data_IF_710612341931
#
_entry.id   IF_710612341931
#
_cell.length_a   1.000
_cell.length_b   1.000
_cell.length_c   1.000
_cell.angle_alpha   90.00
_cell.angle_beta   90.00
_cell.angle_gamma   90.00
#
_symmetry.space_group_name_H-M   'P 1'
#
loop_
_entity.id
_entity.type
_entity.pdbx_description
1 polymer ?
#
# COMPACT_ATOMS: atom_id res chain seq x y z
N UNK A 1 21.50 -15.33 -8.35
CA UNK A 1 20.42 -15.60 -9.06
C UNK A 1 19.34 -15.10 -9.02
N UNK A 2 19.30 -14.65 -10.37
CA UNK A 2 18.07 -13.05 -10.71
C UNK A 2 16.59 -13.89 -10.30
N UNK A 3 16.18 -13.54 -8.87
CA UNK A 3 14.80 -13.36 -9.13
C UNK A 3 13.66 -12.49 -9.89
N UNK A 4 13.17 -13.00 -11.29
CA UNK A 4 12.34 -12.20 -12.05
C UNK A 4 11.67 -12.04 -11.05
N UNK A 5 11.06 -10.86 -11.03
CA UNK A 5 9.52 -10.47 -10.58
C UNK A 5 8.80 -10.67 -11.77
N UNK A 6 7.92 -12.02 -12.10
CA UNK A 6 7.22 -12.19 -13.06
C UNK A 6 6.08 -10.84 -13.18
N UNK A 7 6.82 -10.07 -13.87
CA UNK A 7 4.91 -9.00 -14.14
C UNK A 7 4.62 -9.65 -15.56
N UNK A 8 3.22 -10.55 -14.43
CA UNK A 8 2.01 -10.71 -15.44
C UNK A 8 1.30 -9.59 -15.72
N UNK A 9 1.23 -9.17 -16.93
CA UNK A 9 0.48 -8.75 -17.38
C UNK A 9 -0.86 -9.64 -17.55
N UNK A 10 -1.73 -9.54 -16.53
CA UNK A 10 -3.17 -10.24 -16.75
C UNK A 10 -3.82 -9.45 -17.66
N UNK A 11 -4.04 -10.34 -19.14
CA UNK A 11 -4.63 -10.04 -20.60
C UNK A 11 -5.89 -10.08 -20.59
N UNK A 12 -6.96 -10.49 -19.42
CA UNK A 12 -8.68 -10.76 -19.42
C UNK A 12 -9.29 -10.49 -18.84
N UNK A 13 -8.60 -8.87 -17.85
CA UNK A 13 -9.64 -7.83 -17.06
C UNK A 13 -9.01 -6.54 -17.31
N UNK A 14 -10.29 -5.78 -17.98
CA UNK A 14 -10.06 -4.36 -18.69
C UNK A 14 -9.59 -3.60 -17.66
N UNK A 15 -9.23 -4.18 -16.28
CA UNK A 15 -8.82 -2.76 -15.29
C UNK A 15 -7.86 -3.36 -14.32
N UNK A 16 -7.56 -4.46 -14.23
CA UNK A 16 -6.32 -5.01 -13.72
C UNK A 16 -5.04 -4.47 -14.48
N UNK A 17 -4.04 -3.92 -13.59
CA UNK A 17 -3.03 -3.38 -14.43
C UNK A 17 -1.75 -3.47 -13.38
N UNK A 18 -1.70 -4.25 -12.59
CA UNK A 18 -0.45 -4.56 -11.88
C UNK A 18 -0.21 -5.50 -10.94
N UNK A 19 0.17 -6.96 -10.75
CA UNK A 19 -0.09 -7.97 -10.04
C UNK A 19 1.20 -8.45 -9.48
N UNK A 20 1.62 -8.91 -8.38
CA UNK A 20 2.87 -9.19 -7.86
C UNK A 20 2.04 -10.46 -6.84
N UNK A 21 2.85 -11.48 -7.85
CA UNK A 21 2.17 -12.78 -6.79
C UNK A 21 3.45 -13.76 -6.10
N UNK A 22 4.13 -13.56 -4.88
CA UNK A 22 5.31 -14.07 -4.40
C UNK A 22 5.44 -15.02 -3.46
N UNK A 23 5.03 -16.44 -2.83
CA UNK A 23 4.76 -17.31 -2.42
C UNK A 23 3.94 -16.79 -1.68
N UNK A 24 3.55 -16.60 -0.68
CA UNK A 24 2.49 -15.97 0.35
C UNK A 24 2.40 -14.61 0.21
N UNK A 25 3.14 -13.74 -0.61
CA UNK A 25 2.95 -12.26 -0.98
C UNK A 25 1.78 -12.07 -2.16
N UNK A 26 0.79 -11.76 -2.35
CA UNK A 26 -0.31 -11.85 -2.98
C UNK A 26 -0.62 -9.83 -3.01
N UNK A 27 -0.06 -8.79 -4.37
CA UNK A 27 -0.72 -7.56 -4.43
C UNK A 27 -1.77 -7.71 -5.78
N UNK A 28 -2.44 -6.99 -6.01
CA UNK A 28 -3.32 -6.31 -7.35
C UNK A 28 -3.24 -5.10 -7.04
N UNK A 29 -3.29 -4.25 -8.18
CA UNK A 29 -3.61 -2.95 -8.30
C UNK A 29 -4.45 -2.75 -9.85
N UNK A 30 -5.82 -1.79 -9.02
CA UNK A 30 -6.85 -1.71 -10.52
C UNK A 30 -7.15 -0.48 -10.78
N UNK A 31 -7.12 0.18 -11.86
CA UNK A 31 -7.49 1.60 -12.24
C UNK A 31 -9.01 1.80 -12.08
N UNK A 32 -9.41 2.75 -11.60
CA UNK A 32 -10.64 3.06 -11.46
C UNK A 32 -11.65 3.54 -12.40
N UNK A 33 -12.55 2.65 -12.80
CA UNK A 33 -13.12 2.98 -13.83
C UNK A 33 -14.54 3.31 -13.68
N UNK A 34 -15.32 3.16 -14.94
CA UNK A 34 -16.98 3.00 -15.13
C UNK A 34 -17.82 1.87 -13.93
N UNK A 35 -17.09 0.81 -13.56
CA UNK A 35 -17.47 -0.31 -13.30
C UNK A 35 -18.29 -0.01 -12.32
N UNK A 36 -19.78 -0.65 -12.47
CA UNK A 36 -20.24 -0.80 -11.19
C UNK A 36 -20.09 -1.91 -10.45
N UNK A 37 -20.22 -2.10 -8.84
CA UNK A 37 -19.07 -3.53 -8.34
C UNK A 37 -19.90 -3.50 -7.31
N UNK A 38 -21.42 -3.00 -7.07
CA UNK A 38 -22.00 -2.90 -5.78
C UNK A 38 -22.31 -4.19 -5.15
N UNK A 39 -22.50 -5.61 -6.03
CA UNK A 39 -22.34 -6.96 -5.83
C UNK A 39 -21.44 -7.14 -5.51
N UNK A 40 -19.96 -6.64 -5.41
CA UNK A 40 -19.10 -7.68 -4.44
C UNK A 40 -19.21 -6.79 -3.06
N UNK A 41 -19.84 -6.14 -2.60
CA UNK A 41 -20.06 -5.54 -1.09
C UNK A 41 -21.15 -6.65 -0.59
N UNK A 42 -20.07 -7.43 0.58
CA UNK A 42 -20.97 -8.13 1.40
C UNK A 42 -21.91 -7.71 1.84
N UNK A 43 -23.05 -8.24 2.96
CA UNK A 43 -24.04 -7.88 3.94
C UNK A 43 -23.80 -6.80 4.68
N UNK A 44 -22.63 -7.91 5.57
CA UNK A 44 -21.93 -7.26 6.35
C UNK A 44 -21.09 -5.75 6.50
N UNK A 45 -20.91 -5.51 5.15
CA UNK A 45 -20.44 -4.41 4.74
C UNK A 45 -21.12 -2.98 4.80
N UNK A 46 -22.58 -3.56 4.21
CA UNK A 46 -23.72 -3.01 3.55
C UNK A 46 -23.72 -1.29 4.80
N UNK A 47 -23.70 -1.54 6.09
CA UNK A 47 -23.74 -0.98 6.69
C UNK A 47 -22.94 0.47 6.52
N UNK A 48 -21.70 0.29 6.83
CA UNK A 48 -20.56 0.91 6.35
C UNK A 48 -20.32 1.82 4.98
N UNK A 49 -20.78 1.21 4.02
CA UNK A 49 -20.58 1.61 2.88
C UNK A 49 -21.96 2.56 2.71
N UNK A 50 -23.20 2.14 3.20
CA UNK A 50 -24.30 3.41 3.24
C UNK A 50 -23.63 4.81 3.51
N UNK A 51 -22.88 4.65 5.00
CA UNK A 51 -22.43 5.77 5.46
C UNK A 51 -21.71 6.31 4.43
N UNK A 52 -20.71 6.20 3.64
CA UNK A 52 -19.80 6.64 2.75
C UNK A 52 -20.87 7.71 1.72
N UNK A 53 -20.74 9.09 2.27
CA UNK A 53 -21.52 10.18 1.21
C UNK A 53 -20.51 10.32 -0.04
N UNK A 54 -19.01 10.44 0.14
CA UNK A 54 -18.49 10.71 -1.05
C UNK A 54 -18.24 9.85 -2.09
N UNK A 55 -18.55 10.24 -3.15
CA UNK A 55 -18.75 9.27 -4.47
C UNK A 55 -17.31 8.60 -4.81
N UNK A 56 -16.06 8.91 -4.54
CA UNK A 56 -15.20 8.61 -4.81
C UNK A 56 -14.71 7.79 -3.96
N UNK A 57 -14.69 7.60 -2.82
CA UNK A 57 -14.80 7.07 -1.52
C UNK A 57 -15.74 5.91 -1.40
N UNK A 58 -17.05 5.90 -1.89
CA UNK A 58 -17.55 4.69 -2.42
C UNK A 58 -17.43 4.17 -3.85
N UNK A 59 -16.38 4.11 -5.05
CA UNK A 59 -15.78 3.66 -5.33
C UNK A 59 -14.76 2.95 -5.42
N UNK A 60 -13.72 3.58 -4.12
CA UNK A 60 -12.53 3.20 -3.77
C UNK A 60 -13.15 1.82 -2.82
N UNK A 61 -13.89 2.37 -2.20
CA UNK A 61 -14.70 0.79 -0.94
C UNK A 61 -15.10 -0.19 -2.20
N UNK A 62 -15.94 0.21 -3.38
CA UNK A 62 -16.22 -1.00 -3.92
C UNK A 62 -15.15 -1.64 -4.77
N UNK A 63 -14.03 -0.90 -5.01
CA UNK A 63 -12.85 -1.57 -5.53
C UNK A 63 -12.03 -2.25 -5.37
N UNK A 64 -11.74 -1.96 -3.52
CA UNK A 64 -11.52 -2.72 -2.42
C UNK A 64 -11.80 -4.14 -2.27
N UNK A 65 -13.42 -4.32 -2.34
CA UNK A 65 -14.24 -5.34 -2.50
C UNK A 65 -13.94 -6.39 -3.05
N UNK A 66 -13.75 -5.64 -4.79
CA UNK A 66 -13.53 -6.71 -5.63
C UNK A 66 -12.21 -7.20 -6.00
N UNK A 67 -11.35 -6.47 -5.57
CA UNK A 67 -9.70 -7.12 -5.16
C UNK A 67 -9.93 -8.50 -4.41
N UNK A 68 -10.52 -7.93 -3.15
CA UNK A 68 -10.56 -8.85 -2.32
C UNK A 68 -11.31 -10.08 -2.34
N UNK A 69 -12.23 -10.03 -3.34
CA UNK A 69 -13.38 -11.27 -3.75
C UNK A 69 -12.30 -11.71 -4.93
N UNK A 70 -11.62 -11.41 -5.66
CA UNK A 70 -10.53 -12.24 -6.52
C UNK A 70 -9.58 -12.49 -6.15
N UNK A 71 -9.38 -12.27 -4.87
CA UNK A 71 -7.99 -12.94 -4.08
C UNK A 71 -8.13 -13.87 -2.94
N UNK A 72 -9.12 -13.39 -2.00
CA UNK A 72 -9.46 -13.89 -1.05
C UNK A 72 -10.82 -14.72 -0.98
N UNK A 73 -11.72 -14.83 -1.80
CA UNK A 73 -13.18 -15.08 -2.14
C UNK A 73 -13.86 -14.11 -0.99
N UNK A 74 -15.25 -14.34 -0.82
CA UNK A 74 -15.97 -13.52 0.09
C UNK A 74 -15.63 -13.33 1.05
N UNK A 75 -15.14 -12.59 1.48
CA UNK A 75 -14.66 -12.65 3.03
C UNK A 75 -14.80 -10.92 3.83
N UNK A 76 -15.48 -10.54 4.57
CA UNK A 76 -15.79 -9.67 5.06
C UNK A 76 -14.60 -8.75 5.38
N UNK A 77 -14.07 -7.36 5.02
CA UNK A 77 -12.81 -6.51 5.29
C UNK A 77 -13.74 -6.24 6.70
N UNK A 78 -13.45 -6.41 8.35
CA UNK A 78 -13.14 -5.16 9.27
C UNK A 78 -12.25 -4.40 9.69
N UNK A 79 -12.27 -3.66 10.62
CA UNK A 79 -11.90 -2.82 10.83
C UNK A 79 -11.64 -2.54 12.16
N UNK A 80 -9.88 -2.49 12.89
CA UNK A 80 -9.90 -2.35 14.34
C UNK A 80 -10.37 -1.06 14.81
N UNK A 81 -10.63 -0.40 16.05
CA UNK A 81 -10.08 0.62 16.65
C UNK A 81 -9.39 1.91 16.30
N UNK A 82 -8.60 1.56 14.99
CA UNK A 82 -7.54 2.42 15.10
C UNK A 82 -7.79 2.69 13.13
N UNK A 83 -8.90 2.11 12.86
CA UNK A 83 -9.25 2.28 11.43
C UNK A 83 -8.63 1.09 10.35
N UNK A 84 -7.61 0.14 11.04
CA UNK A 84 -6.72 -1.30 10.09
C UNK A 84 -7.54 -2.08 9.51
N UNK A 85 -7.06 -2.40 8.53
CA UNK A 85 -8.49 -3.60 8.06
C UNK A 85 -7.68 -4.48 8.43
N UNK A 86 -8.67 -5.83 8.79
CA UNK A 86 -8.33 -7.08 8.80
C UNK A 86 -9.60 -8.15 8.49
N UNK A 87 -9.10 -9.42 8.13
CA UNK A 87 -10.13 -10.64 7.86
C UNK A 87 -9.89 -11.18 9.39
N UNK A 88 -11.61 -11.55 9.68
CA UNK A 88 -12.02 -11.96 10.61
C UNK A 88 -11.18 -13.51 10.70
N UNK A 89 -10.84 -14.25 10.12
CA UNK A 89 -10.23 -15.66 9.95
C UNK A 89 -8.47 -15.40 10.63
N UNK A 90 -8.06 -14.44 10.62
CA UNK A 90 -7.06 -14.06 11.02
C UNK A 90 -5.59 -14.70 10.23
N UNK A 91 -6.02 -15.96 9.40
CA UNK A 91 -5.23 -16.27 8.54
C UNK A 91 -4.16 -15.71 7.45
N UNK A 92 -4.61 -14.33 7.44
CA UNK A 92 -3.95 -13.14 6.35
C UNK A 92 -3.96 -12.37 6.71
N UNK A 93 -2.76 -11.34 7.21
CA UNK A 93 -2.91 -10.12 7.49
C UNK A 93 -3.14 -9.37 6.13
N UNK A 94 -3.74 -8.28 6.14
CA UNK A 94 -4.18 -7.37 4.95
C UNK A 94 -3.49 -5.87 4.51
N UNK A 95 -3.64 -5.17 3.45
CA UNK A 95 -3.15 -4.19 3.54
C UNK A 95 -4.06 -3.36 2.23
N UNK A 96 -4.48 -2.08 1.98
CA UNK A 96 -5.08 -1.39 1.72
C UNK A 96 -4.74 0.24 0.94
N UNK A 97 -4.41 0.64 -0.23
CA UNK A 97 -4.22 1.67 -0.84
C UNK A 97 -4.94 2.30 -1.78
N UNK A 98 -4.65 3.48 -2.05
CA UNK A 98 -5.58 4.24 -2.83
C UNK A 98 -5.00 5.36 -3.17
N UNK A 99 -5.12 5.76 -4.45
CA UNK A 99 -4.24 7.16 -5.05
C UNK A 99 -5.69 8.02 -5.94
N UNK A 100 -5.20 8.97 -6.67
CA UNK A 100 -6.88 9.31 -7.33
C UNK A 100 -7.44 8.69 -8.11
N UNK A 101 -6.32 7.47 -9.22
CA UNK A 101 -7.29 7.12 -9.90
C UNK A 101 -7.11 5.21 -9.76
N UNK A 102 -6.41 5.31 -9.10
CA UNK A 102 -6.32 3.50 -8.45
C UNK A 102 -6.20 3.34 -7.08
N UNK A 103 -6.35 1.98 -7.11
CA UNK A 103 -6.93 0.93 -6.03
C UNK A 103 -5.72 -0.17 -5.85
N UNK A 104 -5.25 -0.40 -4.53
CA UNK A 104 -4.28 -1.54 -4.59
C UNK A 104 -5.00 -2.44 -3.22
N UNK A 105 -4.71 -4.01 -3.52
CA UNK A 105 -5.28 -4.54 -2.16
C UNK A 105 -3.78 -5.69 -1.78
N UNK A 106 -3.19 -5.61 -1.00
CA UNK A 106 -2.43 -7.03 -0.90
C UNK A 106 -2.61 -8.08 0.54
N UNK A 107 -2.55 -9.04 0.37
CA UNK A 107 -2.58 -10.13 1.72
C UNK A 107 -1.04 -11.19 1.68
N UNK A 108 -0.90 -11.34 2.58
CA UNK A 108 0.11 -11.94 3.41
C UNK A 108 -0.21 -12.94 4.25
N UNK A 109 0.72 -13.89 4.91
CA UNK A 109 0.70 -14.94 6.16
C UNK A 109 1.24 -14.17 6.84
N UNK A 110 1.79 -12.90 7.05
CA UNK A 110 3.10 -12.50 7.80
C UNK A 110 2.18 -10.76 7.25
N UNK A 111 2.66 -10.16 8.61
CA UNK A 111 2.51 -8.88 8.29
C UNK A 111 2.58 -8.06 7.24
N UNK A 112 1.75 -7.35 6.41
CA UNK A 112 2.06 -6.88 5.39
C UNK A 112 1.75 -5.26 5.49
N UNK A 113 2.40 -4.48 4.81
CA UNK A 113 1.98 -2.89 4.15
C UNK A 113 2.42 -2.21 3.11
N UNK A 114 1.57 -2.21 2.38
CA UNK A 114 1.59 -1.33 0.66
C UNK A 114 0.92 -0.19 0.79
N UNK A 115 1.60 0.78 -0.31
CA UNK A 115 0.82 2.10 -0.50
C UNK A 115 1.23 2.54 -2.33
N UNK A 116 0.42 2.88 -2.83
CA UNK A 116 0.89 3.39 -3.97
C UNK A 116 0.29 5.13 -4.31
N UNK A 117 1.16 5.76 -5.00
CA UNK A 117 0.93 7.20 -5.04
C UNK A 117 1.00 7.81 -6.23
N UNK A 118 0.65 8.67 -7.54
CA UNK A 118 0.22 9.21 -8.05
C UNK A 118 1.40 10.23 -8.33
N UNK A 119 2.31 10.36 -8.98
CA UNK A 119 3.53 11.57 -8.90
C UNK A 119 3.01 12.74 -9.24
N UNK A 120 2.51 13.58 -8.22
CA UNK A 120 1.99 14.51 -7.90
C UNK A 120 3.64 16.09 -7.44
N UNK A 121 3.54 17.11 -8.04
CA UNK A 121 4.33 17.92 -7.83
C UNK A 121 4.04 18.65 -6.62
N UNK A 122 3.30 18.38 -5.38
CA UNK A 122 2.72 19.18 -4.01
C UNK A 122 3.74 18.25 -3.52
N UNK A 123 3.94 17.15 -3.89
CA UNK A 123 4.91 16.48 -2.60
C UNK A 123 6.15 17.86 -2.34
N UNK A 124 6.73 17.69 -3.33
CA UNK A 124 7.84 19.25 -2.96
C UNK A 124 7.66 20.16 -2.07
N UNK A 125 6.40 20.23 -1.60
CA UNK A 125 5.67 21.46 -0.62
C UNK A 125 6.32 20.96 0.69
N UNK A 126 5.97 19.45 1.00
CA UNK A 126 5.93 18.99 2.43
C UNK A 126 6.65 18.22 2.69
N UNK A 127 7.92 17.59 1.85
CA UNK A 127 8.89 16.54 1.87
C UNK A 127 9.51 16.75 3.41
N UNK A 128 9.98 17.92 3.59
CA UNK A 128 10.80 18.08 5.04
C UNK A 128 9.74 17.63 6.54
N UNK A 129 8.84 17.15 6.14
CA UNK A 129 7.70 16.90 7.27
C UNK A 129 7.70 15.33 7.42
N UNK A 130 8.60 14.49 6.28
CA UNK A 130 8.57 13.43 6.36
C UNK A 130 9.83 12.78 6.12
N UNK A 131 10.77 13.59 5.77
CA UNK A 131 12.29 13.38 4.63
C UNK A 131 12.88 13.29 6.48
N UNK A 132 13.84 12.68 6.83
CA UNK A 132 14.94 12.72 7.89
C UNK A 132 16.28 13.13 7.33
N UNK A 133 16.35 14.13 8.40
CA UNK A 133 18.13 14.41 7.42
C UNK A 133 19.03 13.42 7.19
N UNK A 134 19.05 12.20 7.44
CA UNK A 134 20.08 11.22 7.46
C UNK A 134 19.77 10.55 5.96
N UNK A 135 18.42 11.09 5.49
CA UNK A 135 17.72 10.62 3.84
C UNK A 135 17.97 10.93 2.95
N UNK A 136 18.61 12.40 3.23
CA UNK A 136 19.40 13.10 2.27
C UNK A 136 20.29 13.04 1.19
N UNK A 137 20.74 11.86 2.02
CA UNK A 137 22.09 11.14 0.81
C UNK A 137 21.47 10.49 -0.32
N UNK A 138 20.32 9.79 0.19
CA UNK A 138 19.61 8.57 -0.46
C UNK A 138 18.69 9.52 -1.70
N UNK A 139 18.05 10.43 -1.29
CA UNK A 139 17.06 10.89 -2.21
C UNK A 139 17.38 12.52 -2.89
N UNK A 140 16.81 12.90 -4.19
CA UNK A 140 17.10 14.17 -4.35
C UNK A 140 15.75 15.13 -4.41
N UNK A 141 15.82 16.05 -3.13
CA UNK A 141 14.25 17.07 -2.42
C UNK A 141 14.15 17.29 -3.66
N UNK A 142 14.35 17.61 -4.99
CA UNK A 142 13.85 18.60 -5.70
C UNK A 142 13.11 17.61 -6.45
N UNK A 143 13.67 16.64 -6.94
CA UNK A 143 12.46 15.14 -7.84
C UNK A 143 11.22 14.70 -7.41
N UNK A 144 10.41 15.22 -8.24
CA UNK A 144 8.98 14.60 -7.68
C UNK A 144 9.34 13.15 -7.10
N UNK A 145 9.78 12.20 -8.25
CA UNK A 145 10.05 10.55 -7.95
C UNK A 145 10.70 10.54 -7.26
N UNK A 146 11.58 11.21 -6.79
CA UNK A 146 12.07 10.31 -5.12
C UNK A 146 11.29 10.78 -4.25
N UNK A 147 11.06 12.23 -4.00
CA UNK A 147 10.18 12.32 -2.73
C UNK A 147 8.66 10.86 -2.61
N UNK A 148 8.24 11.02 -4.07
CA UNK A 148 6.85 10.63 -3.83
C UNK A 148 7.58 8.95 -3.23
N UNK A 149 8.51 8.36 -3.91
CA UNK A 149 9.11 6.82 -3.38
C UNK A 149 9.41 7.14 -2.13
N UNK A 150 10.00 8.15 -1.67
CA UNK A 150 10.80 7.90 0.06
C UNK A 150 8.99 8.35 1.36
N UNK A 151 7.96 8.86 0.54
CA UNK A 151 6.86 9.01 0.65
C UNK A 151 5.65 7.84 0.83
N UNK A 152 6.27 6.92 0.07
CA UNK A 152 5.12 6.01 -0.29
C UNK A 152 5.61 4.40 0.51
N UNK A 153 6.93 4.59 0.92
CA UNK A 153 7.69 3.45 1.24
C UNK A 153 7.27 4.14 2.71
N UNK A 154 6.99 5.22 3.50
CA UNK A 154 6.73 5.40 4.87
C UNK A 154 5.50 5.38 4.80
N UNK A 155 4.25 5.59 4.30
CA UNK A 155 2.87 5.53 4.26
C UNK A 155 2.91 3.40 4.42
N UNK A 156 3.55 2.78 3.47
CA UNK A 156 3.75 1.30 3.74
C UNK A 156 4.32 0.73 4.58
N UNK A 157 4.92 1.53 5.35
CA UNK A 157 5.87 1.05 7.02
C UNK A 157 5.15 1.21 7.87
N UNK A 158 4.16 3.09 7.85
CA UNK A 158 3.19 3.38 8.56
C UNK A 158 2.17 2.20 8.97
N UNK A 159 1.29 2.07 7.76
CA UNK A 159 0.48 0.72 7.98
C UNK A 159 1.18 -0.90 8.41
N UNK A 160 2.11 -0.88 8.00
CA UNK A 160 2.61 -2.09 8.58
C UNK A 160 2.96 -2.15 9.92
N UNK A 161 3.11 -0.84 10.74
CA UNK A 161 3.39 -0.64 12.13
C UNK A 161 2.14 -0.94 13.21
N UNK A 162 2.37 -1.35 14.32
CA UNK A 162 1.22 -1.47 15.28
C UNK A 162 1.20 -0.62 16.21
N UNK A 163 2.21 0.54 16.57
CA UNK A 163 2.15 1.44 17.31
C UNK A 163 1.62 2.65 17.24
N UNK A 164 0.83 3.20 18.00
CA UNK A 164 0.55 4.75 18.18
C UNK A 164 1.11 5.45 18.17
N UNK A 165 0.95 6.56 17.42
CA UNK A 165 1.42 8.22 17.50
C UNK A 165 3.13 8.00 16.85
N UNK A 166 2.97 7.46 15.79
CA UNK A 166 4.09 7.37 14.91
C UNK A 166 4.37 8.71 14.09
N UNK A 167 5.66 9.19 14.14
CA UNK A 167 6.03 10.09 13.75
C UNK A 167 6.61 9.78 12.17
N UNK A 168 6.39 10.37 11.05
CA UNK A 168 6.97 9.64 9.74
C UNK A 168 8.40 10.45 9.65
N UNK A 169 9.01 11.64 10.01
CA UNK A 169 10.18 11.79 10.20
C UNK A 169 11.25 11.21 10.95
N UNK A 170 10.73 10.75 12.12
CA UNK A 170 11.91 10.40 12.97
C UNK A 170 11.19 8.71 13.78
N UNK A 171 10.12 8.54 13.23
CA UNK A 171 9.98 7.00 13.70
C UNK A 171 10.01 6.28 12.66
N UNK A 172 9.79 6.52 11.09
CA UNK A 172 9.69 5.60 10.08
C UNK A 172 11.14 6.14 8.79
N UNK A 173 12.45 5.37 9.26
CA UNK A 173 13.21 6.09 8.70
C UNK A 173 13.98 4.92 7.86
N UNK A 174 14.28 5.60 6.25
CA UNK A 174 15.25 4.72 5.33
C UNK A 174 16.42 4.89 5.55
N UNK A 175 17.14 3.83 6.15
CA UNK A 175 18.83 3.94 6.16
C UNK A 175 19.62 3.53 5.14
N UNK A 176 19.24 2.54 4.18
CA UNK A 176 19.81 2.52 2.70
C UNK A 176 18.59 2.16 1.51
N UNK A 177 19.37 2.39 0.10
CA UNK A 177 19.01 2.01 -1.11
C UNK A 177 19.97 1.62 -2.04
N UNK A 178 19.48 0.21 -2.66
CA UNK A 178 19.92 -0.61 -3.26
C UNK A 178 18.95 -1.03 -4.48
N UNK A 179 18.86 -0.39 -5.62
CA UNK A 179 18.09 -0.42 -6.82
C UNK A 179 16.62 -0.13 -6.20
N UNK A 180 16.09 -0.88 -6.35
CA UNK A 180 14.65 -0.99 -6.08
C UNK A 180 13.95 -1.21 -4.70
N UNK A 181 15.30 -1.92 -3.74
CA UNK A 181 15.09 -2.41 -2.88
C UNK A 181 15.66 -1.38 -1.12
N UNK A 182 14.59 -1.10 -0.43
CA UNK A 182 15.27 -0.17 0.42
C UNK A 182 15.44 -0.98 1.75
N UNK A 183 16.58 -0.85 3.19
CA UNK A 183 16.78 -0.98 4.13
C UNK A 183 15.56 0.15 5.20
N UNK A 184 14.61 -0.19 5.47
CA UNK A 184 14.49 0.64 6.84
C UNK A 184 14.27 0.65 8.00
N UNK A 185 14.60 1.42 8.84
CA UNK A 185 13.75 0.89 10.13
C UNK A 185 12.04 1.69 10.76
N UNK A 186 11.56 1.26 11.46
CA UNK A 186 10.34 1.30 11.97
C UNK A 186 10.12 1.08 13.64
N UNK A 187 9.64 2.46 14.11
CA UNK A 187 9.17 2.33 15.71
C UNK A 187 8.72 1.43 16.21
N UNK A 188 9.22 0.36 17.13
CA UNK A 188 8.35 -0.62 17.87
C UNK A 188 7.93 -0.12 19.47
N UNK A 189 7.12 -0.72 20.19
CA UNK A 189 7.45 -0.57 21.37
C UNK A 189 8.63 -0.54 22.03
N UNK A 190 9.18 -1.80 21.36
CA UNK A 190 10.65 -2.32 21.99
C UNK A 190 12.06 -1.85 21.21
N UNK A 191 11.56 -0.08 20.84
CA UNK A 191 12.75 0.18 20.43
C UNK A 191 12.54 0.35 18.24
N UNK A 192 13.65 0.19 17.84
CA UNK A 192 13.55 0.37 16.23
C UNK A 192 13.93 -1.15 15.53
N UNK A 193 13.00 -1.42 14.84
CA UNK A 193 12.92 -2.70 13.93
C UNK A 193 13.39 -2.64 12.48
N UNK A 194 14.18 -3.36 12.04
CA UNK A 194 14.48 -3.73 10.52
C UNK A 194 13.05 -3.86 9.46
N UNK A 195 13.08 -3.41 8.38
CA UNK A 195 12.24 -3.62 7.41
C UNK A 195 12.57 -3.92 6.46
N UNK A 196 12.44 -4.82 5.20
CA UNK A 196 12.99 -4.73 3.85
C UNK A 196 12.17 -3.97 3.30
N UNK A 197 11.86 -3.57 2.43
CA UNK A 197 11.43 -2.65 1.49
C UNK A 197 11.25 -2.47 0.20
N UNK A 198 10.58 -3.20 -0.90
CA UNK A 198 10.65 -2.57 -2.26
C UNK A 198 9.75 -1.63 -2.95
N UNK A 199 10.35 -1.06 -4.03
CA UNK A 199 9.59 -0.44 -5.11
C UNK A 199 9.25 -0.20 -6.23
N UNK A 200 8.27 -0.46 -7.09
CA UNK A 200 8.44 -0.31 -8.34
C UNK A 200 7.29 0.92 -9.16
N UNK A 201 7.56 1.02 -10.40
CA UNK A 201 6.76 1.82 -10.68
C UNK A 201 6.00 1.69 -12.17
N UNK A 202 4.59 1.96 -12.33
CA UNK A 202 4.15 1.90 -13.28
C UNK A 202 3.46 3.00 -14.29
N UNK A 203 4.21 3.34 -14.69
CA UNK A 203 4.04 4.85 -15.97
C UNK A 203 3.72 5.97 -15.03
N UNK A 204 2.94 6.53 -14.02
CA UNK A 204 3.09 7.86 -13.14
C UNK A 204 2.72 7.54 -11.87
N UNK A 205 2.60 6.12 -11.73
CA UNK A 205 2.21 5.28 -10.27
C UNK A 205 3.63 4.48 -9.34
N UNK A 206 3.51 5.59 -8.37
CA UNK A 206 4.64 4.08 -7.48
C UNK A 206 4.19 3.47 -6.37
N UNK A 207 4.67 2.08 -6.03
CA UNK A 207 4.45 1.81 -5.15
C UNK A 207 5.42 0.73 -4.67
N UNK A 208 4.59 1.06 -2.99
CA UNK A 208 5.72 0.08 -2.18
C UNK A 208 5.18 -0.24 -1.01
N UNK A 209 5.85 -1.71 -0.97
CA UNK A 209 5.84 -2.81 -0.29
C UNK A 209 7.03 -3.48 0.38
N UNK A 210 6.68 -4.14 1.70
CA UNK A 210 7.20 -4.97 2.52
C UNK A 210 7.91 -6.18 2.07
N UNK A 211 8.94 -6.93 1.96
CA UNK A 211 9.20 -7.97 2.16
C UNK A 211 9.74 -8.48 3.14
N UNK A 212 9.05 -10.04 3.66
CA UNK A 212 9.17 -10.80 4.75
C UNK A 212 10.20 -11.72 4.90
N UNK A 213 10.69 -11.68 3.66
CA UNK A 213 11.75 -12.74 3.84
C UNK A 213 13.24 -12.43 2.68
#
# INVERSE_FOLDING_TARGET
>A
MNNFVEMTKVSNSKSLIYEINKSDFHFSCLAITKMDLESEILAEELEKYQLITNPKRRKEFQYVRHLRNLQLGKQAICYDSRGKPYINNRKVFISISHSKNYVAFAHDTSPVGIDIEELNPRILKVWERFVHTEELALFNTTSIYDMTVAWTIKEALFKLSTSAGIDFKNDLRIKSKDGSAFLCEMRTENGFSNVKMETCAYKNLIISYNINK
#
